data_IF_031107292686
#
_entry.id   IF_031107292686
#
_cell.length_a   1.000
_cell.length_b   1.000
_cell.length_c   1.000
_cell.angle_alpha   90.00
_cell.angle_beta   90.00
_cell.angle_gamma   90.00
#
_symmetry.space_group_name_H-M   'P 1'
#
loop_
_entity.id
_entity.type
_entity.pdbx_description
1 polymer ?
#
# COMPACT_ATOMS: atom_id res chain seq x y z
N UNK A 1 9.02 -12.21 -3.65
CA UNK A 1 9.94 -10.63 -3.44
C UNK A 1 9.25 -9.98 -2.20
N UNK A 2 10.22 -9.96 -1.65
CA UNK A 2 10.52 -9.44 -0.19
C UNK A 2 9.54 -7.79 -0.25
N UNK A 3 9.15 -7.82 0.86
CA UNK A 3 8.56 -6.25 1.03
C UNK A 3 9.39 -5.32 0.53
N UNK A 4 11.00 -5.31 1.13
CA UNK A 4 11.81 -4.29 0.42
C UNK A 4 11.99 -4.35 -0.90
N UNK A 5 11.75 -5.75 -1.43
CA UNK A 5 12.33 -5.41 -3.20
C UNK A 5 10.83 -5.27 -3.54
N UNK A 6 9.97 -5.43 -3.01
CA UNK A 6 8.35 -4.65 -4.00
C UNK A 6 8.81 -3.43 -3.68
N UNK A 7 8.49 -2.28 -2.52
CA UNK A 7 9.38 -0.95 -2.18
C UNK A 7 10.53 -0.79 -3.70
N UNK A 8 10.64 -1.18 -3.88
CA UNK A 8 12.33 -0.96 -4.55
C UNK A 8 11.80 -1.03 -6.25
N UNK A 9 10.38 -2.18 -6.33
CA UNK A 9 10.89 -2.36 -7.65
C UNK A 9 9.01 -1.41 -8.38
N UNK A 10 8.45 -0.59 -7.11
CA UNK A 10 7.12 0.33 -7.39
C UNK A 10 8.23 1.38 -7.31
N UNK A 11 9.27 1.75 -6.59
CA UNK A 11 9.88 3.02 -6.85
C UNK A 11 10.73 3.00 -8.26
N UNK A 12 11.15 2.05 -8.72
CA UNK A 12 11.85 2.01 -10.43
C UNK A 12 11.08 2.21 -11.26
N UNK A 13 9.85 1.92 -11.06
CA UNK A 13 8.96 2.27 -12.23
C UNK A 13 8.09 3.48 -12.00
N UNK A 14 8.47 4.46 -11.57
CA UNK A 14 8.46 5.70 -11.80
C UNK A 14 9.45 6.55 -11.87
N UNK A 15 10.59 5.96 -12.14
CA UNK A 15 11.72 6.68 -12.61
C UNK A 15 11.58 7.37 -13.79
N UNK A 16 12.09 9.04 -13.68
CA UNK A 16 11.52 9.77 -15.23
C UNK A 16 10.43 10.41 -14.84
N UNK A 17 9.21 9.65 -14.05
CA UNK A 17 8.10 11.11 -13.60
C UNK A 17 8.93 12.03 -13.29
N UNK A 18 7.64 13.19 -13.95
CA UNK A 18 8.11 14.77 -13.60
C UNK A 18 7.00 15.64 -13.32
N UNK A 19 7.15 16.83 -12.70
CA UNK A 19 6.20 17.78 -11.85
C UNK A 19 5.44 18.23 -13.57
N UNK A 20 4.28 18.88 -13.63
CA UNK A 20 3.76 19.67 -14.69
C UNK A 20 2.75 20.40 -14.46
N UNK A 21 2.98 21.98 -14.78
CA UNK A 21 4.38 22.38 -15.20
C UNK A 21 5.53 22.07 -14.63
N UNK A 22 6.83 22.42 -15.13
CA UNK A 22 7.90 22.58 -14.14
C UNK A 22 8.12 23.71 -13.08
N UNK A 23 8.41 23.06 -11.81
CA UNK A 23 8.40 23.87 -11.10
C UNK A 23 7.02 23.78 -10.13
N UNK A 24 6.04 23.10 -10.87
CA UNK A 24 4.35 23.39 -9.92
C UNK A 24 4.19 22.72 -8.76
N UNK A 25 5.08 21.57 -8.53
CA UNK A 25 4.67 20.20 -7.19
C UNK A 25 3.20 19.48 -8.16
N UNK A 26 2.80 19.85 -9.25
CA UNK A 26 1.67 19.21 -9.59
C UNK A 26 2.40 17.76 -10.29
N UNK A 27 1.49 17.13 -9.63
CA UNK A 27 2.48 15.29 -9.62
C UNK A 27 1.46 14.47 -9.18
N UNK A 28 1.46 13.51 -9.58
CA UNK A 28 -0.03 12.22 -9.30
C UNK A 28 0.37 11.91 -8.02
N UNK A 29 1.58 11.97 -6.88
CA UNK A 29 1.74 11.91 -5.83
C UNK A 29 0.87 13.07 -4.88
N UNK A 30 0.94 13.64 -5.38
CA UNK A 30 0.82 15.05 -4.34
C UNK A 30 -1.20 15.00 -4.35
N UNK A 31 -1.35 14.71 -5.97
CA UNK A 31 -3.20 14.65 -6.05
C UNK A 31 -3.91 13.71 -5.10
N UNK A 32 -2.80 12.00 -5.04
CA UNK A 32 -2.88 11.30 -4.64
C UNK A 32 -3.01 11.61 -2.91
N UNK A 33 -1.66 12.42 -2.33
CA UNK A 33 -1.83 12.69 -1.10
C UNK A 33 -2.91 13.59 -0.57
N UNK A 34 -3.25 15.11 -0.87
CA UNK A 34 -4.14 15.56 -0.95
C UNK A 34 -5.64 15.42 -1.38
N UNK A 35 -5.93 14.37 -1.98
CA UNK A 35 -7.15 13.56 -2.87
C UNK A 35 -7.80 14.82 -3.48
N UNK A 36 -7.25 15.86 -3.91
CA UNK A 36 -7.06 16.94 -5.39
C UNK A 36 -5.81 17.31 -6.07
N UNK A 37 -6.10 17.70 -7.24
CA UNK A 37 -5.19 18.36 -7.89
C UNK A 37 -4.57 19.45 -7.18
N UNK A 38 -3.03 19.48 -7.26
CA UNK A 38 -2.56 20.83 -6.45
C UNK A 38 -1.07 21.26 -7.58
N UNK A 39 -0.91 22.87 -7.05
CA UNK A 39 0.03 23.26 -7.39
C UNK A 39 0.26 24.31 -7.44
N UNK A 40 1.82 24.64 -6.91
CA UNK A 40 2.18 25.69 -6.23
C UNK A 40 3.41 24.90 -4.99
N UNK A 41 3.93 26.51 -4.64
CA UNK A 41 5.10 26.17 -3.67
C UNK A 41 4.46 25.93 -2.24
N UNK A 42 5.49 25.33 -1.34
CA UNK A 42 5.37 24.74 -0.03
C UNK A 42 4.63 23.22 -0.57
N UNK A 43 4.71 22.41 -1.37
CA UNK A 43 4.12 21.24 -1.53
C UNK A 43 4.90 20.32 -1.85
N UNK A 44 6.17 20.37 -1.25
CA UNK A 44 7.36 19.31 -1.60
C UNK A 44 7.13 18.07 -1.57
N UNK A 45 7.34 17.10 -2.31
CA UNK A 45 6.82 15.79 -2.35
C UNK A 45 7.65 14.42 -2.40
N UNK A 46 8.87 14.77 -1.71
CA UNK A 46 10.14 13.82 -1.61
C UNK A 46 9.49 12.34 -0.87
N UNK A 47 8.31 13.46 0.56
CA UNK A 47 7.67 12.38 1.74
C UNK A 47 6.65 11.67 1.10
N UNK A 48 5.89 12.63 0.35
CA UNK A 48 4.92 12.45 -0.02
C UNK A 48 5.10 10.89 -0.97
N UNK A 49 6.14 11.14 -1.73
CA UNK A 49 6.10 10.00 -3.11
C UNK A 49 6.88 8.88 -1.78
N UNK A 50 7.38 8.84 -0.77
CA UNK A 50 7.47 7.40 -0.15
C UNK A 50 6.41 7.38 0.21
N UNK A 51 5.77 7.91 0.73
CA UNK A 51 4.34 7.50 1.09
C UNK A 51 3.63 6.53 0.19
N UNK A 52 3.61 7.32 -0.77
CA UNK A 52 2.86 6.75 -2.45
C UNK A 52 3.50 5.13 -2.71
N UNK A 53 4.99 4.94 -2.41
CA UNK A 53 5.40 3.79 -2.77
C UNK A 53 4.94 2.89 -1.64
N UNK A 54 5.15 2.93 -0.60
CA UNK A 54 4.58 2.27 0.83
C UNK A 54 3.00 1.95 0.42
N UNK A 55 2.23 2.99 0.24
CA UNK A 55 0.54 2.70 -0.33
C UNK A 55 0.53 1.45 -1.39
N UNK A 56 1.29 2.34 -2.45
CA UNK A 56 0.99 1.28 -3.52
C UNK A 56 1.61 -0.18 -3.23
N UNK A 57 2.74 -0.66 -2.51
CA UNK A 57 2.89 -1.59 -2.03
C UNK A 57 1.93 -2.54 -1.21
N UNK A 58 1.26 -1.87 -0.83
CA UNK A 58 0.13 -2.51 0.24
C UNK A 58 0.93 -2.60 1.40
N UNK A 59 1.93 -1.36 1.99
CA UNK A 59 3.28 -1.81 2.72
C UNK A 59 2.53 -0.30 4.16
N UNK A 60 1.57 0.72 3.82
CA UNK A 60 1.44 2.01 4.66
C UNK A 60 1.61 1.62 5.87
N UNK A 61 0.88 0.28 6.70
CA UNK A 61 1.35 0.24 8.10
C UNK A 61 2.76 0.65 8.69
N UNK A 62 3.84 0.25 7.78
CA UNK A 62 5.19 0.48 8.37
C UNK A 62 5.84 1.78 7.53
N UNK A 63 5.05 2.42 7.09
CA UNK A 63 5.21 3.93 7.00
C UNK A 63 4.17 4.92 8.24
N UNK A 64 5.18 5.56 9.26
CA UNK A 64 4.36 6.81 10.03
C UNK A 64 2.90 6.26 10.38
N UNK A 65 3.34 4.70 10.76
CA UNK A 65 2.27 4.07 11.56
C UNK A 65 0.72 3.92 10.81
N UNK A 66 0.78 3.96 9.81
CA UNK A 66 -0.42 3.91 8.47
C UNK A 66 -1.02 5.25 8.08
N UNK A 67 -0.74 6.52 8.74
CA UNK A 67 -0.45 7.73 8.67
C UNK A 67 0.50 8.64 7.62
N UNK A 68 0.20 9.67 7.07
CA UNK A 68 0.93 10.33 6.02
C UNK A 68 1.10 11.69 7.01
N UNK A 69 2.93 11.76 6.36
CA UNK A 69 3.35 13.48 6.99
C UNK A 69 4.39 13.49 5.11
N UNK A 70 3.62 14.78 4.87
CA UNK A 70 5.11 15.27 3.41
C UNK A 70 6.27 15.87 4.60
N UNK A 71 6.54 15.91 5.68
CA UNK A 71 7.28 16.59 6.53
C UNK A 71 8.31 15.53 7.21
N UNK A 72 9.51 15.83 6.47
CA UNK A 72 10.86 14.81 6.44
C UNK A 72 11.43 14.78 7.86
N UNK A 73 11.87 15.65 8.42
CA UNK A 73 11.77 15.48 10.35
C UNK A 73 11.15 14.83 10.88
N UNK A 74 9.52 15.34 10.90
CA UNK A 74 8.23 14.14 11.63
C UNK A 74 8.71 12.99 11.09
N UNK A 75 8.83 12.10 10.23
CA UNK A 75 9.56 10.91 10.07
C UNK A 75 10.67 10.40 10.67
N UNK A 76 11.95 11.21 11.05
CA UNK A 76 13.09 10.76 11.64
C UNK A 76 12.85 11.14 13.07
N UNK A 77 11.73 11.60 13.44
CA UNK A 77 11.22 11.62 15.33
C UNK A 77 10.16 10.40 15.54
N UNK A 78 9.92 10.44 14.16
CA UNK A 78 8.87 9.22 14.60
C UNK A 78 9.62 7.42 14.48
N UNK A 79 10.47 7.21 13.50
CA UNK A 79 11.91 6.38 13.49
C UNK A 79 12.30 6.28 14.78
N UNK A 80 13.03 7.53 15.36
CA UNK A 80 13.94 7.65 16.68
C UNK A 80 12.82 7.72 17.67
N UNK A 81 11.76 7.78 18.04
CA UNK A 81 10.89 7.22 19.17
C UNK A 81 10.79 6.05 18.85
N UNK A 82 10.40 5.13 17.71
CA UNK A 82 10.20 3.83 17.43
C UNK A 82 11.22 2.83 17.49
N UNK A 83 12.55 3.14 17.54
CA UNK A 83 13.56 3.05 17.32
C UNK A 83 13.97 2.20 15.98
N UNK A 84 13.39 2.38 15.13
CA UNK A 84 13.66 2.19 13.70
C UNK A 84 15.11 2.64 13.13
N UNK A 85 15.61 3.74 13.75
CA UNK A 85 16.83 3.85 13.11
C UNK A 85 18.36 3.14 12.97
N UNK A 86 18.95 3.16 11.90
CA UNK A 86 19.99 1.71 11.99
C UNK A 86 21.43 2.91 11.16
N UNK A 87 22.80 2.59 11.20
CA UNK A 87 23.65 3.43 10.92
C UNK A 87 24.16 2.79 9.76
N UNK A 88 23.96 1.74 9.16
CA UNK A 88 24.19 1.28 7.93
C UNK A 88 23.00 1.37 6.69
N UNK A 89 22.70 2.34 5.37
CA UNK A 89 22.00 1.98 4.54
C UNK A 89 22.01 0.37 4.01
N UNK A 90 20.68 0.01 3.87
CA UNK A 90 20.32 -1.66 3.10
C UNK A 90 19.21 -1.02 1.81
N UNK A 91 19.17 -2.20 1.06
CA UNK A 91 18.61 -1.67 -0.07
C UNK A 91 16.80 -2.02 1.10
N UNK A 92 16.15 -0.63 0.17
CA UNK A 92 14.78 -0.51 0.58
C UNK A 92 14.93 0.49 2.06
N UNK A 93 16.01 0.56 2.48
CA UNK A 93 15.76 1.50 3.74
C UNK A 93 15.37 2.90 3.08
N UNK A 94 14.76 4.21 3.98
CA UNK A 94 14.52 5.33 3.94
C UNK A 94 15.63 5.96 4.33
N UNK A 95 16.38 6.97 3.55
CA UNK A 95 17.47 7.51 3.81
C UNK A 95 17.32 8.88 4.04
N UNK A 96 17.40 9.78 4.80
CA UNK A 96 16.71 10.69 5.01
C UNK A 96 18.34 12.19 5.00
N UNK A 97 18.21 13.11 4.42
CA UNK A 97 19.36 13.60 3.91
C UNK A 97 19.45 15.48 4.73
N UNK A 98 20.65 15.74 5.05
CA UNK A 98 21.00 17.67 5.34
C UNK A 98 21.56 17.99 4.29
N UNK A 99 21.16 19.08 2.74
CA UNK A 99 21.56 19.39 1.80
C UNK A 99 22.36 20.52 2.71
N UNK A 100 22.02 21.22 3.74
CA UNK A 100 21.84 22.54 3.62
C UNK A 100 22.99 23.09 4.92
N UNK A 101 23.21 21.72 5.45
CA UNK A 101 24.04 21.71 7.11
C UNK A 101 23.65 21.94 8.25
N UNK A 102 22.02 21.92 8.07
CA UNK A 102 21.86 22.75 9.77
C UNK A 102 21.79 21.26 10.87
N UNK A 103 22.12 20.17 10.31
CA UNK A 103 21.49 18.95 11.35
C UNK A 103 20.07 18.64 11.37
N UNK A 104 19.16 19.25 9.78
CA UNK A 104 17.82 18.72 10.14
C UNK A 104 17.42 18.34 8.56
N UNK A 105 17.07 16.54 8.70
CA UNK A 105 16.80 16.09 6.84
C UNK A 105 15.40 16.85 6.46
N UNK A 106 15.92 17.42 5.04
CA UNK A 106 15.66 18.56 4.04
C UNK A 106 14.78 17.76 3.14
N UNK A 107 15.69 16.17 2.97
CA UNK A 107 15.31 15.22 1.65
C UNK A 107 15.23 13.87 2.09
N UNK A 108 14.43 13.08 1.68
CA UNK A 108 14.08 11.55 1.45
C UNK A 108 14.24 10.68 0.29
N UNK A 109 15.09 9.72 0.25
CA UNK A 109 15.38 8.46 -1.24
C UNK A 109 15.36 7.17 -0.01
N UNK A 110 14.43 6.43 -1.33
CA UNK A 110 14.26 4.78 -0.99
C UNK A 110 16.00 3.87 -1.29
N UNK A 111 16.89 3.58 -0.47
CA UNK A 111 18.24 2.84 -0.58
C UNK A 111 18.24 2.12 -1.43
N UNK A 112 19.22 2.03 -2.46
CA UNK A 112 19.15 1.17 -3.77
C UNK A 112 20.56 0.09 -3.25
N UNK A 113 21.46 0.72 -2.83
CA UNK A 113 22.83 0.17 -2.75
C UNK A 113 23.74 0.97 -1.43
N UNK A 114 24.36 0.72 -0.99
CA UNK A 114 25.54 1.51 -0.28
C UNK A 114 26.83 0.99 -0.65
N UNK A 115 27.63 1.45 -0.47
CA UNK A 115 29.10 1.14 -0.94
C UNK A 115 30.00 1.03 -0.17
N UNK A 116 29.72 1.63 1.34
CA UNK A 116 30.70 2.15 2.57
C UNK A 116 30.73 3.14 2.18
N UNK A 117 30.57 4.20 1.20
CA UNK A 117 31.23 6.03 1.35
C UNK A 117 29.91 6.52 0.58
N UNK A 118 29.41 6.45 -0.54
CA UNK A 118 28.20 6.81 -1.40
C UNK A 118 26.58 5.59 -1.14
N UNK A 119 25.88 6.33 -0.84
CA UNK A 119 24.27 5.90 -1.18
C UNK A 119 23.97 6.03 -2.37
N UNK A 120 23.44 5.10 -3.30
CA UNK A 120 22.28 5.50 -4.56
C UNK A 120 20.93 5.11 -3.67
N UNK A 121 20.03 5.94 -3.94
CA UNK A 121 18.68 6.17 -3.72
C UNK A 121 17.67 6.51 -4.99
N UNK A 122 16.42 6.18 -4.96
CA UNK A 122 15.31 6.68 -5.56
C UNK A 122 14.76 7.67 -4.92
N UNK A 123 14.60 9.11 -5.65
CA UNK A 123 14.12 9.98 -4.49
C UNK A 123 12.86 10.80 -5.59
N UNK A 124 11.63 10.89 -5.15
CA UNK A 124 11.11 12.55 -5.67
C UNK A 124 11.65 13.36 -5.13
N UNK A 125 10.74 14.28 -6.27
CA UNK A 125 11.04 15.70 -6.05
C UNK A 125 12.61 16.08 -6.26
N UNK A 126 13.43 15.54 -6.61
CA UNK A 126 14.82 15.45 -6.98
C UNK A 126 15.29 16.25 -8.44
N UNK A 127 16.56 16.33 -8.59
CA UNK A 127 17.21 16.82 -9.75
C UNK A 127 18.76 17.13 -10.12
N UNK A 128 19.42 17.52 -10.81
CA UNK A 128 20.43 18.26 -11.09
C UNK A 128 20.77 19.39 -11.05
N UNK A 129 21.47 19.59 -9.41
CA UNK A 129 21.75 20.70 -9.40
C UNK A 129 20.41 21.32 -8.38
N UNK A 130 19.27 20.55 -8.16
CA UNK A 130 18.46 20.68 -6.74
C UNK A 130 18.00 19.54 -6.50
N UNK A 131 19.02 19.01 -5.68
CA UNK A 131 19.02 17.87 -4.75
C UNK A 131 17.63 17.71 -3.70
N UNK A 132 17.22 18.43 -3.16
CA UNK A 132 16.02 18.63 -2.04
C UNK A 132 14.58 19.18 -3.14
N UNK A 133 14.40 19.29 -4.34
CA UNK A 133 13.37 20.30 -5.17
C UNK A 133 13.34 19.97 -6.22
N UNK A 134 13.97 19.05 -7.38
CA UNK A 134 13.94 19.34 -8.74
C UNK A 134 13.14 18.59 -9.56
N UNK A 135 12.09 18.51 -8.87
CA UNK A 135 10.71 18.05 -9.83
C UNK A 135 10.25 16.79 -10.25
N UNK A 136 11.54 15.85 -10.04
CA UNK A 136 11.56 14.61 -10.64
C UNK A 136 11.39 13.15 -9.89
N UNK A 137 11.67 12.00 -10.29
CA UNK A 137 11.93 10.94 -9.44
C UNK A 137 13.17 10.29 -10.58
N UNK A 138 14.26 10.05 -9.79
CA UNK A 138 15.25 10.03 -10.02
C UNK A 138 16.51 9.25 -9.15
N UNK A 139 17.14 8.38 -9.81
CA UNK A 139 18.51 7.27 -9.20
C UNK A 139 19.11 8.11 -8.87
N UNK A 140 19.41 9.01 -7.69
CA UNK A 140 20.57 9.76 -7.59
C UNK A 140 21.45 8.57 -6.47
N UNK A 141 23.42 9.04 -7.04
CA UNK A 141 23.98 8.61 -6.14
C UNK A 141 24.92 9.94 -5.14
N UNK A 142 25.00 10.14 -3.81
CA UNK A 142 25.27 10.65 -2.80
C UNK A 142 26.37 10.25 -2.10
N UNK A 143 27.22 10.69 -1.55
CA UNK A 143 28.28 11.17 -0.15
C UNK A 143 27.19 10.83 0.99
N UNK A 144 28.14 9.88 1.51
CA UNK A 144 27.64 9.36 3.42
C UNK A 144 27.84 10.58 4.26
N UNK A 145 28.41 11.38 3.62
CA UNK A 145 28.25 12.87 4.43
C UNK A 145 27.10 13.41 4.84
N UNK A 146 26.08 13.27 3.96
CA UNK A 146 24.82 14.14 3.63
C UNK A 146 23.97 13.21 4.04
N UNK A 147 24.13 12.07 4.95
CA UNK A 147 23.30 11.30 5.38
C UNK A 147 22.57 11.52 7.16
N UNK A 148 21.69 11.80 7.28
CA UNK A 148 21.53 12.14 8.63
C UNK A 148 20.51 11.57 9.88
N UNK A 149 19.94 10.83 9.02
CA UNK A 149 19.13 9.49 9.63
C UNK A 149 19.41 8.38 8.52
N UNK A 150 19.26 7.20 8.58
CA UNK A 150 18.87 5.93 7.84
C UNK A 150 17.45 5.20 8.72
N UNK A 151 16.49 5.08 7.96
CA UNK A 151 15.07 4.27 8.70
C UNK A 151 14.99 3.25 8.41
N UNK A 152 15.39 2.09 9.07
CA UNK A 152 14.64 0.64 8.54
C UNK A 152 13.17 0.43 9.12
N UNK A 153 11.89 0.56 8.01
CA UNK A 153 10.89 0.01 7.60
C UNK A 153 11.19 -1.53 8.82
N UNK A 154 9.93 -1.99 9.51
CA UNK A 154 10.15 -3.11 10.06
C UNK A 154 9.42 -4.18 8.92
N UNK A 155 10.27 -4.53 8.01
CA UNK A 155 10.10 -5.53 7.50
C UNK A 155 9.47 -7.11 7.52
N UNK A 156 10.27 -7.13 8.58
CA UNK A 156 10.17 -8.24 9.25
C UNK A 156 8.97 -8.95 10.21
N UNK A 157 8.31 -7.93 10.63
CA UNK A 157 6.76 -8.01 11.46
C UNK A 157 6.51 -8.51 10.16
N UNK A 158 6.26 -7.99 8.93
CA UNK A 158 5.18 -8.55 8.21
C UNK A 158 6.30 -10.13 7.56
N UNK A 159 5.97 -11.04 8.29
CA UNK A 159 6.01 -12.53 7.43
C UNK A 159 4.44 -12.25 7.04
N UNK A 160 4.80 -12.12 5.47
CA UNK A 160 4.15 -12.72 4.52
C UNK A 160 3.68 -13.94 5.03
N UNK A 161 3.39 -14.54 5.89
CA UNK A 161 2.77 -15.71 6.38
C UNK A 161 1.92 -15.82 4.50
N UNK A 162 2.37 -16.66 3.66
CA UNK A 162 1.66 -16.78 2.73
C UNK A 162 0.45 -17.64 3.17
N UNK A 163 -0.36 -17.46 3.00
CA UNK A 163 -1.48 -17.93 3.63
C UNK A 163 -1.48 -19.28 2.85
N UNK A 164 -1.49 -20.41 3.43
CA UNK A 164 -0.95 -21.63 3.50
C UNK A 164 -1.96 -22.47 4.32
N UNK A 165 -3.07 -22.56 3.27
CA UNK A 165 -4.50 -23.39 3.92
C UNK A 165 -3.98 -24.94 4.46
N UNK A 166 -2.38 -25.43 3.78
CA UNK A 166 -2.22 -27.01 4.86
C UNK A 166 -1.87 -26.66 6.36
N UNK A 167 -1.41 -25.46 6.82
CA UNK A 167 -1.33 -24.88 8.28
C UNK A 167 -2.06 -25.25 8.88
N UNK A 168 -3.71 -24.51 8.16
CA UNK A 168 -4.80 -24.14 9.02
C UNK A 168 -5.18 -25.49 9.81
N UNK A 169 -5.88 -25.63 11.17
CA UNK A 169 -6.73 -26.44 11.08
C UNK A 169 -7.94 -26.79 10.86
N UNK A 170 -8.81 -27.58 10.89
CA UNK A 170 -10.13 -27.68 10.50
C UNK A 170 -10.83 -26.79 10.93
N UNK A 171 -10.45 -25.99 11.94
CA UNK A 171 -11.45 -25.22 12.77
C UNK A 171 -11.22 -23.68 11.85
N UNK A 172 -9.74 -23.61 11.47
CA UNK A 172 -9.61 -22.18 11.09
C UNK A 172 -10.22 -22.39 9.34
N UNK A 173 -9.91 -23.82 8.97
CA UNK A 173 -10.52 -23.68 7.74
C UNK A 173 -12.00 -23.29 7.63
N UNK A 174 -12.67 -23.85 8.33
CA UNK A 174 -14.26 -23.57 8.90
C UNK A 174 -14.26 -22.40 8.76
N UNK A 175 -13.52 -21.58 10.04
CA UNK A 175 -14.05 -20.04 9.97
C UNK A 175 -13.89 -19.59 8.90
N UNK A 176 -13.17 -19.55 8.16
CA UNK A 176 -12.10 -18.67 6.97
C UNK A 176 -13.40 -18.56 5.88
N UNK A 177 -14.01 -20.13 5.55
CA UNK A 177 -14.59 -20.30 4.39
C UNK A 177 -16.32 -19.99 5.15
N UNK A 178 -17.00 -20.03 6.15
CA UNK A 178 -17.82 -19.33 7.25
C UNK A 178 -18.00 -17.93 6.53
N UNK A 179 -16.20 -17.03 6.88
CA UNK A 179 -16.33 -15.49 6.51
C UNK A 179 -16.17 -15.19 5.47
N UNK A 180 -15.89 -15.81 4.48
CA UNK A 180 -15.97 -15.92 3.30
C UNK A 180 -17.43 -15.99 2.22
N UNK A 181 -18.34 -16.74 3.02
CA UNK A 181 -19.49 -17.10 2.47
C UNK A 181 -20.58 -15.78 3.13
N UNK A 182 -20.10 -15.28 4.50
CA UNK A 182 -20.86 -14.21 4.85
C UNK A 182 -20.13 -12.95 4.21
N UNK A 183 -19.29 -12.62 3.53
CA UNK A 183 -18.67 -11.55 2.65
C UNK A 183 -19.54 -11.67 1.19
N UNK A 184 -19.66 -12.84 0.57
CA UNK A 184 -20.12 -13.15 -0.66
C UNK A 184 -22.06 -12.65 -0.37
N UNK A 185 -22.50 -13.31 0.64
CA UNK A 185 -23.66 -13.24 0.69
C UNK A 185 -24.10 -11.69 0.84
N UNK A 186 -23.44 -10.77 0.86
CA UNK A 186 -23.63 -9.18 0.78
C UNK A 186 -23.64 -8.68 -0.08
N UNK A 187 -22.68 -9.31 -1.39
CA UNK A 187 -22.71 -8.94 -2.61
C UNK A 187 -24.28 -9.18 -3.82
N UNK A 188 -24.18 -8.27 -4.82
CA UNK A 188 -25.43 -8.04 -5.21
C UNK A 188 -25.30 -9.16 -6.08
N UNK A 189 -26.69 -9.75 -6.55
CA UNK A 189 -26.54 -10.95 -7.58
C UNK A 189 -25.91 -10.59 -8.82
N UNK A 190 -25.57 -10.90 -9.72
CA UNK A 190 -25.43 -11.39 -11.12
C UNK A 190 -27.00 -11.29 -12.17
N UNK A 191 -26.70 -10.21 -13.04
CA UNK A 191 -27.49 -9.80 -13.94
C UNK A 191 -28.04 -11.11 -15.16
N UNK A 192 -26.83 -11.71 -14.93
CA UNK A 192 -26.97 -12.97 -16.42
C UNK A 192 -28.17 -14.08 -15.47
N UNK A 193 -28.20 -13.94 -14.28
CA UNK A 193 -29.26 -15.00 -13.58
C UNK A 193 -30.92 -14.31 -12.86
N UNK A 194 -31.27 -13.17 -13.59
CA UNK A 194 -32.17 -12.46 -13.00
C UNK A 194 -33.58 -12.64 -13.42
N UNK A 195 -33.68 -13.17 -14.09
CA UNK A 195 -34.81 -14.50 -14.82
C UNK A 195 -34.96 -15.33 -14.07
N UNK A 196 -33.84 -16.44 -13.71
CA UNK A 196 -34.28 -17.64 -13.45
C UNK A 196 -34.57 -17.05 -11.17
N UNK A 197 -33.85 -15.92 -11.06
CA UNK A 197 -34.06 -15.52 -9.60
C UNK A 197 -35.35 -15.23 -9.32
N UNK A 198 -36.49 -14.67 -9.93
CA UNK A 198 -37.44 -14.04 -10.01
C UNK A 198 -38.58 -15.21 -10.46
N UNK A 199 -38.02 -16.61 -11.32
CA UNK A 199 -38.81 -17.53 -11.11
C UNK A 199 -38.68 -18.31 -9.80
N UNK A 200 -37.98 -18.24 -9.22
CA UNK A 200 -37.43 -19.06 -8.39
C UNK A 200 -38.13 -18.39 -6.81
N UNK A 201 -37.96 -17.14 -6.47
CA UNK A 201 -38.72 -16.36 -5.72
C UNK A 201 -40.66 -16.39 -6.24
N UNK A 202 -40.47 -16.04 -6.81
CA UNK A 202 -42.09 -16.46 -7.18
C UNK A 202 -42.94 -17.48 -6.95
N UNK A 203 -42.25 -18.78 -7.24
CA UNK A 203 -42.59 -20.25 -6.78
C UNK A 203 -41.85 -20.55 -5.34
N UNK A 204 -41.54 -19.54 -4.56
CA UNK A 204 -41.21 -19.75 -2.98
C UNK A 204 -40.51 -21.34 -2.75
N UNK A 205 -39.54 -21.47 -3.98
CA UNK A 205 -37.76 -22.11 -3.95
C UNK A 205 -37.00 -21.68 -2.99
N UNK A 206 -36.53 -20.23 -3.24
CA UNK A 206 -35.63 -20.10 -2.71
C UNK A 206 -36.66 -18.63 -1.47
N UNK A 207 -36.04 -18.43 -0.01
CA UNK A 207 -36.51 -17.80 0.62
C UNK A 207 -35.19 -17.19 1.67
N UNK A 208 -35.50 -15.76 1.92
CA UNK A 208 -34.39 -15.20 2.47
C UNK A 208 -34.15 -15.36 3.63
N UNK A 209 -33.35 -15.09 4.25
CA UNK A 209 -32.95 -15.12 6.21
C UNK A 209 -34.13 -14.69 6.81
N UNK A 210 -34.19 -14.61 8.07
CA UNK A 210 -35.18 -13.94 9.10
C UNK A 210 -34.92 -12.19 9.30
N UNK A 211 -34.25 -11.80 7.85
CA UNK A 211 -33.96 -10.56 7.58
C UNK A 211 -34.72 -10.25 6.57
N UNK A 212 -35.34 -11.25 5.68
CA UNK A 212 -35.59 -11.09 3.82
C UNK A 212 -34.49 -11.46 3.10
N UNK A 213 -33.00 -11.64 3.85
CA UNK A 213 -32.34 -11.02 2.66
C UNK A 213 -31.95 -12.64 1.39
N UNK A 214 -32.23 -12.46 0.01
CA UNK A 214 -31.73 -13.67 -0.27
C UNK A 214 -30.58 -14.16 -0.68
N UNK A 215 -29.46 -13.39 0.11
CA UNK A 215 -27.84 -13.89 -0.19
C UNK A 215 -27.56 -14.87 -1.03
N UNK A 216 -28.27 -14.76 -2.71
CA UNK A 216 -27.61 -15.53 -3.73
C UNK A 216 -26.07 -15.86 -4.12
N UNK A 217 -25.08 -15.36 -3.28
CA UNK A 217 -23.68 -15.15 -3.43
C UNK A 217 -22.81 -15.72 -2.44
N UNK A 218 -24.19 -16.52 -1.45
CA UNK A 218 -23.82 -17.45 -0.34
C UNK A 218 -23.24 -18.67 -0.87
N UNK A 219 -22.44 -19.31 -0.09
CA UNK A 219 -22.01 -20.90 -0.86
C UNK A 219 -23.14 -21.62 -0.68
N UNK A 220 -23.37 -22.38 -1.42
CA UNK A 220 -24.47 -23.33 -1.27
C UNK A 220 -24.04 -24.94 -0.92
N UNK A 221 -24.22 -25.27 0.41
CA UNK A 221 -23.89 -26.81 0.69
C UNK A 221 -24.82 -28.03 -0.16
N UNK A 222 -24.30 -29.02 -0.61
CA UNK A 222 -24.98 -30.61 -1.28
C UNK A 222 -26.47 -30.41 -0.42
N UNK A 223 -26.72 -30.29 0.48
CA UNK A 223 -28.09 -30.20 1.39
C UNK A 223 -28.61 -29.37 1.20
N UNK A 224 -28.53 -28.23 0.91
CA UNK A 224 -29.33 -26.98 0.29
C UNK A 224 -29.70 -27.40 -0.95
N UNK A 225 -28.66 -27.55 -1.99
CA UNK A 225 -29.48 -27.87 -3.11
C UNK A 225 -30.32 -28.84 -3.14
N UNK A 226 -29.65 -29.89 -2.57
CA UNK A 226 -31.18 -31.34 -2.62
C UNK A 226 -32.25 -30.45 -2.07
N UNK A 227 -32.45 -29.48 -1.26
CA UNK A 227 -33.36 -29.01 -0.25
C UNK A 227 -34.05 -27.97 -1.42
N UNK A 228 -33.91 -27.40 -2.34
CA UNK A 228 -33.74 -26.61 -2.91
C UNK A 228 -34.86 -27.09 -4.27
N UNK A 229 -33.94 -28.38 -4.59
CA UNK A 229 -34.53 -28.81 -5.40
C UNK A 229 -35.80 -29.58 -5.41
N UNK A 230 -36.13 -30.05 -4.57
CA UNK A 230 -37.19 -31.24 -3.08
C UNK A 230 -38.16 -29.44 -3.59
N UNK A 231 -37.73 -28.66 -3.13
CA UNK A 231 -39.06 -27.67 -3.09
C UNK A 231 -39.64 -26.91 -4.88
N UNK A 232 -38.50 -27.01 -5.32
CA UNK A 232 -39.05 -26.79 -6.47
C UNK A 232 -39.87 -27.66 -7.39
N UNK A 233 -40.14 -29.31 -6.66
CA UNK A 233 -40.89 -30.55 -7.61
C UNK A 233 -42.38 -30.51 -6.76
N UNK A 234 -42.26 -30.03 -5.58
CA UNK A 234 -42.94 -30.20 -4.62
C UNK A 234 -43.97 -28.51 -3.94
#
# INVERSE_FOLDING_TARGET
MTPAERILDIAERQLGMVEYPPNSNNVIYNTEYYEREVSGSNLDWCAVFIWWVFRKAGLSNLYYDGEKTAYVPALVDWATKKGLTVGTPEPGDLVCFDFNNNNRADHIGICVSYDGKRVTTIDGNTGVGNEANGGAVMKRTRNEKYIVCVIHPQYETEVDEVFDPSKMTDEDILAFAKRMSSVLAKQPPSGWSDEAREWAEKNGIINGDENGNLQYKKFCTREELVQLLYNAEH
#
